data_IF_690306149328
#
_entry.id   IF_690306149328
#
_cell.length_a   1.000
_cell.length_b   1.000
_cell.length_c   1.000
_cell.angle_alpha   90.00
_cell.angle_beta   90.00
_cell.angle_gamma   90.00
#
_symmetry.space_group_name_H-M   'P 1'
#
loop_
_entity.id
_entity.type
_entity.pdbx_description
1 polymer ?
#
# COMPACT_ATOMS: atom_id res chain seq x y z
N UNK A 1 -39.59 65.63 -34.13
CA UNK A 1 -39.26 65.27 -32.75
C UNK A 1 -39.25 64.11 -32.21
N UNK A 2 -37.77 63.54 -31.79
CA UNK A 2 -37.46 62.22 -31.42
C UNK A 2 -36.57 61.58 -32.10
N UNK A 3 -35.51 61.67 -30.81
CA UNK A 3 -33.57 60.74 -31.42
C UNK A 3 -33.63 59.41 -32.07
N UNK A 4 -32.68 59.37 -32.97
CA UNK A 4 -32.07 58.14 -33.13
C UNK A 4 -31.36 57.53 -32.26
N UNK A 5 -31.61 56.35 -31.38
CA UNK A 5 -30.77 55.65 -30.87
C UNK A 5 -29.34 54.86 -31.61
N UNK A 6 -28.55 55.40 -31.81
CA UNK A 6 -27.00 54.69 -32.33
C UNK A 6 -26.45 53.57 -31.84
N UNK A 7 -27.56 53.00 -31.71
CA UNK A 7 -26.47 50.82 -31.11
C UNK A 7 -25.41 50.81 -31.84
N UNK A 8 -23.91 51.11 -31.26
CA UNK A 8 -22.92 50.95 -31.77
C UNK A 8 -22.62 49.56 -31.52
N UNK A 9 -22.66 48.42 -32.74
CA UNK A 9 -22.54 47.30 -32.47
C UNK A 9 -20.99 47.12 -33.50
N UNK A 10 -19.94 46.72 -32.51
CA UNK A 10 -18.89 46.71 -32.86
C UNK A 10 -18.99 45.19 -33.55
N UNK A 11 -18.67 44.66 -34.76
CA UNK A 11 -18.94 43.71 -35.61
C UNK A 11 -17.42 43.59 -36.26
N UNK A 12 -16.92 42.65 -35.56
CA UNK A 12 -15.39 42.04 -36.00
C UNK A 12 -15.43 40.82 -37.24
N UNK A 13 -15.20 41.21 -38.13
CA UNK A 13 -15.58 40.00 -39.56
C UNK A 13 -14.04 39.72 -39.46
N UNK A 14 -13.99 38.59 -38.86
CA UNK A 14 -12.97 37.80 -39.54
C UNK A 14 -12.87 36.56 -40.50
N UNK A 15 -12.17 37.21 -41.95
CA UNK A 15 -12.54 35.74 -42.65
C UNK A 15 -11.72 35.03 -42.46
N UNK A 16 -12.24 33.86 -42.61
CA UNK A 16 -11.50 32.56 -42.66
C UNK A 16 -11.26 31.71 -44.08
N UNK A 17 -10.02 32.28 -44.56
CA UNK A 17 -9.98 31.37 -45.96
C UNK A 17 -10.33 30.09 -45.55
N UNK A 18 -10.99 29.42 -46.89
CA UNK A 18 -11.38 28.07 -46.95
C UNK A 18 -10.33 27.46 -47.48
N UNK A 19 -10.01 26.46 -46.65
CA UNK A 19 -8.51 25.67 -46.90
C UNK A 19 -8.30 25.22 -48.32
N UNK A 20 -7.59 25.23 -48.79
CA UNK A 20 -7.01 25.29 -50.47
C UNK A 20 -7.38 23.57 -50.90
N UNK A 21 -7.27 23.13 -52.16
CA UNK A 21 -7.64 21.51 -52.05
C UNK A 21 -6.40 21.14 -51.62
N UNK A 22 -5.12 21.75 -52.44
CA UNK A 22 -3.84 21.30 -51.97
C UNK A 22 -3.33 21.30 -50.50
N UNK A 23 -3.99 22.12 -49.98
CA UNK A 23 -3.97 22.27 -48.37
C UNK A 23 -4.50 20.60 -47.52
N UNK A 24 -5.77 20.45 -48.26
CA UNK A 24 -6.28 19.09 -48.02
C UNK A 24 -6.16 18.04 -48.60
N UNK A 25 -5.39 17.79 -49.51
CA UNK A 25 -4.37 17.04 -50.17
C UNK A 25 -2.54 16.43 -49.18
N UNK A 26 -2.09 17.46 -48.84
CA UNK A 26 -1.02 17.43 -48.34
C UNK A 26 -1.54 17.22 -47.01
N UNK A 27 -2.69 17.61 -46.38
CA UNK A 27 -3.21 16.87 -44.77
C UNK A 27 -3.46 15.22 -44.94
N UNK A 28 -3.83 14.84 -45.65
CA UNK A 28 -4.37 12.83 -46.45
C UNK A 28 -3.19 12.54 -46.98
N UNK A 29 -2.37 13.15 -47.36
CA UNK A 29 -0.66 12.43 -47.57
C UNK A 29 0.37 12.46 -46.78
N UNK A 30 0.24 13.09 -46.07
CA UNK A 30 1.04 13.56 -45.07
C UNK A 30 0.81 12.90 -43.83
N UNK A 31 -0.31 12.33 -43.35
CA UNK A 31 -1.04 10.69 -42.59
C UNK A 31 -0.80 9.85 -42.80
N UNK A 32 -0.90 9.77 -44.08
CA UNK A 32 -0.82 8.10 -44.95
C UNK A 32 1.13 7.98 -44.58
N UNK A 33 1.73 8.86 -44.87
CA UNK A 33 3.41 8.43 -44.43
C UNK A 33 3.81 8.40 -43.20
N UNK A 34 3.19 9.41 -42.26
CA UNK A 34 2.83 8.73 -41.22
C UNK A 34 2.35 7.47 -40.60
N UNK A 35 1.30 7.03 -40.65
CA UNK A 35 0.47 5.80 -41.06
C UNK A 35 1.32 4.54 -41.30
N UNK A 36 2.28 4.77 -42.41
CA UNK A 36 2.99 3.94 -43.29
C UNK A 36 4.40 3.71 -41.86
N UNK A 37 4.82 5.05 -41.10
CA UNK A 37 5.95 5.00 -40.30
C UNK A 37 5.66 4.27 -39.23
N UNK A 38 4.45 4.72 -38.73
CA UNK A 38 3.96 3.56 -37.48
C UNK A 38 3.65 2.64 -37.40
N UNK A 39 3.00 1.75 -38.75
CA UNK A 39 2.83 0.23 -39.28
C UNK A 39 4.43 -0.35 -39.23
N UNK A 40 5.59 0.13 -39.95
CA UNK A 40 6.82 -0.38 -39.58
C UNK A 40 7.23 -0.15 -38.03
N UNK A 41 7.20 0.48 -37.16
CA UNK A 41 7.73 1.31 -35.75
C UNK A 41 7.00 -0.09 -35.48
N UNK A 42 5.50 -0.14 -35.35
CA UNK A 42 4.90 -1.12 -34.46
C UNK A 42 5.42 -2.69 -34.34
N UNK A 43 5.41 -2.60 -35.76
CA UNK A 43 6.61 -4.34 -36.01
C UNK A 43 7.71 -4.46 -34.98
N UNK A 44 8.56 -3.55 -35.42
CA UNK A 44 10.08 -3.24 -34.34
C UNK A 44 9.72 -2.62 -33.31
N UNK A 45 8.65 -2.53 -32.37
CA UNK A 45 8.11 -2.62 -31.42
C UNK A 45 7.73 -3.90 -30.71
N UNK A 46 6.90 -4.50 -31.60
CA UNK A 46 6.33 -6.06 -31.63
C UNK A 46 7.84 -6.76 -31.04
N UNK A 47 8.29 -6.97 -32.22
CA UNK A 47 9.87 -7.83 -32.16
C UNK A 47 10.76 -7.41 -31.39
N UNK A 48 10.94 -6.25 -30.81
CA UNK A 48 12.26 -6.22 -29.58
C UNK A 48 11.09 -6.18 -28.13
N UNK A 49 9.95 -6.21 -28.30
CA UNK A 49 9.16 -6.90 -27.19
C UNK A 49 8.92 -8.58 -27.07
N UNK A 50 8.79 -9.09 -28.58
CA UNK A 50 9.09 -10.67 -28.33
C UNK A 50 9.97 -11.20 -28.03
N UNK A 51 11.56 -10.32 -28.27
CA UNK A 51 12.53 -10.41 -28.35
C UNK A 51 12.87 -10.68 -27.49
N UNK A 52 12.64 -10.05 -26.04
CA UNK A 52 12.53 -9.80 -24.64
C UNK A 52 11.82 -10.44 -23.84
N UNK A 53 10.42 -10.77 -24.21
CA UNK A 53 9.61 -11.99 -23.89
C UNK A 53 10.08 -13.23 -23.88
N UNK A 54 10.66 -13.83 -25.44
CA UNK A 54 11.31 -15.17 -25.18
C UNK A 54 12.81 -15.41 -24.68
N UNK A 55 13.50 -13.92 -24.43
CA UNK A 55 14.58 -14.53 -23.67
C UNK A 55 14.35 -14.49 -22.54
N UNK A 56 13.22 -13.49 -21.57
CA UNK A 56 12.85 -13.76 -20.09
C UNK A 56 12.09 -15.48 -20.01
N UNK A 57 11.31 -16.01 -21.25
CA UNK A 57 11.21 -17.41 -21.08
C UNK A 57 12.04 -18.57 -21.34
N UNK A 58 12.70 -18.24 -22.16
CA UNK A 58 13.84 -19.27 -22.23
C UNK A 58 14.64 -18.75 -21.42
N UNK A 59 15.37 -18.14 -20.39
CA UNK A 59 16.01 -18.09 -18.72
C UNK A 59 14.88 -18.39 -17.83
N UNK A 60 13.64 -18.06 -17.58
CA UNK A 60 12.93 -18.87 -17.27
C UNK A 60 12.39 -20.36 -17.43
N UNK A 61 12.85 -20.86 -18.09
CA UNK A 61 12.69 -22.76 -18.51
C UNK A 61 14.32 -23.20 -18.02
N UNK A 62 15.33 -22.52 -18.51
CA UNK A 62 16.71 -22.70 -17.84
C UNK A 62 16.98 -22.77 -16.51
N UNK A 63 16.36 -22.01 -16.17
CA UNK A 63 15.94 -21.75 -14.52
C UNK A 63 15.40 -22.64 -13.85
N UNK A 64 13.90 -23.15 -14.58
CA UNK A 64 13.30 -24.37 -14.11
C UNK A 64 13.80 -25.45 -14.56
N UNK A 65 14.59 -25.83 -15.08
CA UNK A 65 15.41 -26.62 -15.86
C UNK A 65 16.72 -26.97 -14.66
N UNK A 66 17.06 -26.34 -14.08
CA UNK A 66 18.22 -26.50 -12.61
C UNK A 66 17.45 -26.63 -11.54
N UNK A 67 15.50 -26.38 -11.21
CA UNK A 67 15.56 -26.57 -9.88
C UNK A 67 15.25 -28.00 -9.16
N UNK A 68 16.09 -27.88 -8.66
CA UNK A 68 16.02 -29.38 -7.24
C UNK A 68 14.75 -28.91 -6.36
N UNK A 69 13.49 -29.50 -6.67
CA UNK A 69 12.87 -29.70 -5.93
C UNK A 69 13.01 -30.84 -4.99
N UNK A 70 13.06 -30.17 -3.06
CA UNK A 70 13.46 -30.76 -2.29
C UNK A 70 11.64 -31.05 -1.87
N UNK A 71 11.48 -32.69 -1.38
CA UNK A 71 10.66 -32.89 -0.73
C UNK A 71 10.47 -32.54 0.80
N UNK A 72 9.34 -32.90 1.60
CA UNK A 72 8.84 -32.18 2.51
C UNK A 72 10.50 -32.91 3.97
N UNK A 73 11.04 -33.87 3.23
CA UNK A 73 11.58 -34.54 4.35
C UNK A 73 13.12 -34.67 3.73
N UNK A 74 13.67 -33.58 2.67
CA UNK A 74 15.23 -34.31 1.92
C UNK A 74 15.99 -33.37 3.16
N UNK A 75 16.62 -34.61 3.62
CA UNK A 75 17.75 -33.95 4.53
C UNK A 75 19.01 -33.01 3.55
N UNK A 76 19.40 -32.50 4.74
CA UNK A 76 20.85 -31.94 3.93
C UNK A 76 21.39 -32.76 2.92
N UNK A 77 21.31 -32.76 1.45
CA UNK A 77 22.23 -33.28 0.50
C UNK A 77 23.09 -32.35 0.15
N UNK A 78 24.38 -32.68 0.63
CA UNK A 78 25.41 -31.98 0.42
C UNK A 78 25.53 -31.78 -1.43
N UNK A 79 25.41 -32.73 -2.27
CA UNK A 79 24.64 -32.65 -3.71
C UNK A 79 23.88 -31.26 -4.01
N UNK A 80 23.29 -30.58 -3.25
CA UNK A 80 22.60 -29.22 -3.49
C UNK A 80 23.02 -28.13 -3.67
N UNK A 81 24.49 -28.09 -3.08
CA UNK A 81 25.00 -27.11 -2.84
C UNK A 81 25.57 -26.53 -4.04
N UNK A 82 25.25 -24.92 -4.27
CA UNK A 82 25.53 -24.11 -5.39
C UNK A 82 24.28 -24.28 -6.44
N UNK A 83 23.55 -25.14 -6.39
CA UNK A 83 22.19 -25.22 -7.11
C UNK A 83 21.27 -24.24 -6.91
N UNK A 84 20.13 -23.92 -7.87
CA UNK A 84 18.91 -23.18 -7.35
C UNK A 84 18.18 -24.38 -6.73
N UNK A 85 18.02 -23.61 -5.58
CA UNK A 85 16.63 -24.98 -4.61
C UNK A 85 15.75 -24.06 -4.46
N UNK A 86 14.29 -25.13 -4.61
CA UNK A 86 13.23 -24.47 -4.49
C UNK A 86 12.71 -25.50 -3.36
N UNK A 87 12.23 -24.81 -1.90
CA UNK A 87 12.02 -25.42 -0.63
C UNK A 87 10.51 -25.21 -0.91
N UNK A 88 9.86 -25.81 -0.08
CA UNK A 88 8.12 -25.45 0.30
C UNK A 88 8.05 -26.29 1.33
N UNK A 89 7.89 -25.25 2.31
CA UNK A 89 7.67 -26.22 3.47
C UNK A 89 6.41 -25.05 4.65
N UNK A 90 5.87 -25.52 5.84
CA UNK A 90 5.55 -24.51 7.01
C UNK A 90 6.33 -24.02 7.70
N UNK A 91 6.30 -22.66 7.96
CA UNK A 91 7.30 -21.99 8.85
C UNK A 91 6.94 -22.68 10.49
N UNK A 92 7.91 -22.57 11.04
CA UNK A 92 8.24 -22.99 12.34
C UNK A 92 9.12 -21.69 12.78
N UNK A 93 8.13 -21.22 14.63
CA UNK A 93 9.14 -20.35 15.33
C UNK A 93 9.29 -21.09 16.73
N UNK A 94 9.86 -20.65 17.43
CA UNK A 94 10.37 -21.09 19.08
C UNK A 94 9.17 -21.09 19.94
N UNK A 95 9.01 -19.83 19.73
CA UNK A 95 7.86 -19.63 20.71
C UNK A 95 7.21 -18.69 19.64
N UNK A 96 5.91 -18.14 20.55
CA UNK A 96 4.98 -17.14 20.17
C UNK A 96 5.12 -15.73 20.75
N UNK A 97 4.60 -14.47 19.77
CA UNK A 97 5.19 -13.31 20.07
C UNK A 97 4.01 -12.91 20.95
N UNK A 98 4.15 -11.94 21.92
CA UNK A 98 3.33 -11.26 22.85
C UNK A 98 3.49 -10.30 22.93
N UNK A 99 1.98 -9.80 22.86
CA UNK A 99 1.54 -7.92 23.56
C UNK A 99 1.36 -7.83 24.50
N UNK A 100 2.03 -8.04 25.86
CA UNK A 100 1.12 -7.69 27.19
C UNK A 100 0.44 -6.88 27.50
N UNK A 101 0.41 -5.92 27.05
CA UNK A 101 -0.29 -4.81 26.97
C UNK A 101 -2.01 -4.86 26.83
N UNK A 102 -2.14 -5.84 26.13
CA UNK A 102 -3.76 -6.19 25.25
C UNK A 102 -3.98 -7.72 25.21
N UNK A 103 -2.74 -8.20 26.19
CA UNK A 103 -2.42 -10.14 26.25
C UNK A 103 -2.59 -10.57 24.81
N UNK A 104 -2.60 -10.45 23.93
CA UNK A 104 -2.48 -10.99 22.11
C UNK A 104 -0.87 -11.82 22.56
N UNK A 105 -1.22 -12.96 22.18
CA UNK A 105 -0.41 -14.22 22.18
C UNK A 105 -0.64 -15.19 20.83
N UNK A 106 0.17 -14.54 19.70
CA UNK A 106 0.13 -15.15 18.54
C UNK A 106 1.44 -16.33 17.76
N UNK A 107 1.72 -17.55 17.82
CA UNK A 107 2.57 -17.84 17.27
C UNK A 107 2.68 -17.54 16.02
N UNK A 108 3.89 -17.02 15.71
CA UNK A 108 3.62 -16.00 13.91
C UNK A 108 4.98 -15.68 13.67
N UNK A 109 5.60 -15.19 12.77
CA UNK A 109 6.79 -14.70 11.94
C UNK A 109 6.95 -13.70 12.52
N UNK A 110 5.61 -12.11 12.32
CA UNK A 110 5.41 -11.27 12.87
C UNK A 110 4.07 -10.70 13.36
N UNK A 111 4.06 -9.72 14.19
CA UNK A 111 3.07 -9.47 15.34
C UNK A 111 3.14 -7.99 15.13
N UNK A 112 2.17 -7.13 14.27
CA UNK A 112 1.98 -5.68 14.14
C UNK A 112 1.08 -5.05 15.05
N UNK A 113 1.46 -4.42 16.16
CA UNK A 113 0.49 -3.46 17.05
C UNK A 113 0.43 -2.20 15.81
N UNK A 114 -0.44 -1.94 15.34
CA UNK A 114 -0.93 -0.66 15.00
C UNK A 114 -2.22 0.19 15.70
N UNK A 115 -1.97 1.37 15.86
CA UNK A 115 -1.91 1.91 16.85
C UNK A 115 -2.58 3.58 16.24
N UNK A 116 -4.26 3.83 16.23
CA UNK A 116 -4.52 5.55 15.28
C UNK A 116 -5.41 6.13 16.91
N UNK A 117 -4.96 7.53 16.45
CA UNK A 117 -5.76 8.34 17.43
C UNK A 117 -7.19 9.14 16.75
N UNK A 118 -7.53 9.10 17.14
CA UNK A 118 -9.40 10.02 17.10
C UNK A 118 -8.81 11.29 17.18
N UNK A 119 -8.18 11.70 16.06
CA UNK A 119 -7.96 13.86 16.20
C UNK A 119 -8.54 14.37 15.09
N UNK A 120 -8.67 15.44 15.34
CA UNK A 120 -8.69 16.68 14.22
C UNK A 120 -7.74 16.34 12.98
N UNK A 121 -8.14 16.99 11.81
CA UNK A 121 -7.18 16.85 11.00
C UNK A 121 -8.14 18.66 9.83
N UNK A 122 -7.07 19.13 9.39
CA UNK A 122 -7.03 20.32 8.20
C UNK A 122 -7.06 20.08 7.04
N UNK A 123 -8.00 20.05 6.09
CA UNK A 123 -7.88 20.33 4.63
C UNK A 123 -7.78 21.21 4.04
N UNK A 124 -6.58 21.59 2.94
CA UNK A 124 -7.05 22.99 2.54
C UNK A 124 -7.16 22.53 0.79
N UNK A 125 -7.78 23.57 0.27
CA UNK A 125 -8.39 23.91 -0.91
C UNK A 125 -7.89 25.00 -1.26
N UNK A 126 -7.15 25.47 -2.30
CA UNK A 126 -6.88 26.49 -3.12
C UNK A 126 -7.24 26.67 -4.40
N UNK A 127 -7.71 27.81 -4.91
CA UNK A 127 -8.57 28.17 -6.29
C UNK A 127 -8.04 29.45 -6.37
N UNK A 128 -7.54 29.40 -7.99
CA UNK A 128 -6.94 30.82 -8.59
C UNK A 128 -8.97 31.29 -8.87
N UNK A 129 -8.72 32.59 -9.16
CA UNK A 129 -9.67 33.08 -10.28
C UNK A 129 -9.01 34.88 -10.80
N UNK A 130 -9.27 35.24 -12.07
CA UNK A 130 -9.24 36.30 -11.75
C UNK A 130 -10.55 37.50 -11.55
N UNK A 131 -9.79 38.82 -10.96
CA UNK A 131 -10.62 39.61 -10.68
C UNK A 131 -9.62 41.15 -10.94
N UNK A 132 -10.38 42.15 -11.11
CA UNK A 132 -9.68 43.65 -11.77
C UNK A 132 -8.50 43.30 -12.67
N UNK A 133 -8.33 42.24 -13.57
CA UNK A 133 -7.24 41.90 -13.79
C UNK A 133 -5.85 41.74 -13.26
N UNK A 134 -6.10 41.27 -11.84
CA UNK A 134 -5.35 40.53 -11.07
C UNK A 134 -5.76 38.79 -10.50
N UNK A 135 -4.68 38.28 -10.66
CA UNK A 135 -5.11 36.92 -10.57
C UNK A 135 -5.28 36.70 -8.44
N UNK A 136 -6.43 36.15 -8.30
CA UNK A 136 -6.40 36.19 -6.85
C UNK A 136 -6.25 34.47 -6.59
N UNK A 137 -5.70 34.16 -5.06
CA UNK A 137 -5.51 32.92 -4.82
C UNK A 137 -7.05 33.17 -3.16
N UNK A 138 -8.16 32.00 -3.46
CA UNK A 138 -8.86 32.21 -2.25
C UNK A 138 -8.48 30.60 -1.87
N UNK A 139 -8.56 30.28 -0.18
CA UNK A 139 -7.93 28.72 -0.10
C UNK A 139 -8.90 28.92 1.12
N UNK A 140 -9.77 27.78 0.81
CA UNK A 140 -10.45 27.17 2.33
C UNK A 140 -10.31 26.01 2.83
N UNK A 141 -10.11 26.39 3.96
CA UNK A 141 -10.27 25.38 5.56
C UNK A 141 -11.67 24.30 5.48
N UNK A 142 -11.12 22.77 5.66
CA UNK A 142 -11.92 22.69 6.37
C UNK A 142 -11.32 21.44 7.34
N UNK A 143 -12.14 21.48 8.85
CA UNK A 143 -11.67 20.38 9.74
C UNK A 143 -12.73 18.88 10.12
N UNK A 144 -12.27 18.05 10.09
CA UNK A 144 -12.88 17.14 10.83
C UNK A 144 -12.41 16.37 11.63
N UNK A 145 -12.74 15.22 12.37
CA UNK A 145 -12.15 14.23 13.32
C UNK A 145 -12.21 13.20 12.65
N UNK A 146 -11.04 12.46 12.56
CA UNK A 146 -10.61 11.43 12.39
C UNK A 146 -9.51 10.24 12.63
N UNK A 147 -9.82 9.12 12.41
CA UNK A 147 -8.72 7.98 13.38
C UNK A 147 -7.29 8.06 12.17
N UNK A 148 -6.49 8.84 12.92
CA UNK A 148 -5.18 8.46 11.91
C UNK A 148 -4.04 8.22 13.31
N UNK A 149 -3.42 7.17 12.14
CA UNK A 149 -1.53 6.37 12.89
C UNK A 149 -0.65 7.75 12.96
N UNK A 150 -0.97 8.35 12.11
CA UNK A 150 0.17 9.88 12.53
C UNK A 150 -0.20 10.93 13.59
N UNK A 151 0.79 11.64 14.03
CA UNK A 151 -0.05 12.85 14.93
C UNK A 151 0.01 13.61 14.14
N UNK A 152 -0.98 14.27 13.99
CA UNK A 152 -1.48 15.79 13.32
C UNK A 152 -1.23 16.89 14.52
N UNK A 153 -0.28 18.04 14.66
CA UNK A 153 -0.37 18.89 14.55
C UNK A 153 -0.56 19.90 14.80
N UNK A 154 -2.06 20.09 15.38
CA UNK A 154 -2.87 21.09 15.74
C UNK A 154 -2.28 22.78 15.25
N UNK A 155 -1.54 22.71 16.26
CA UNK A 155 -0.92 24.39 16.23
C UNK A 155 -0.40 24.82 14.58
N UNK A 156 -0.23 24.09 14.13
CA UNK A 156 -0.31 24.18 12.24
C UNK A 156 -1.63 24.88 11.62
N UNK A 157 -2.39 24.66 12.78
CA UNK A 157 -3.84 24.99 11.66
C UNK A 157 -4.09 26.50 11.38
N UNK A 158 -5.08 26.57 10.90
CA UNK A 158 -5.31 28.33 9.89
C UNK A 158 -6.26 28.28 11.44
N UNK A 159 -6.61 27.70 11.71
CA UNK A 159 -7.63 27.71 12.64
C UNK A 159 -7.73 27.02 13.97
N UNK A 160 -6.64 26.62 15.04
CA UNK A 160 -6.25 25.92 16.13
C UNK A 160 -7.53 26.41 16.94
N UNK A 161 -7.88 27.13 16.84
CA UNK A 161 -9.22 27.08 18.29
C UNK A 161 -10.16 26.21 18.31
N UNK A 162 -10.99 25.56 18.64
CA UNK A 162 -11.48 24.67 18.35
C UNK A 162 -11.35 23.18 17.66
N UNK A 163 -9.72 23.00 17.82
CA UNK A 163 -9.62 22.24 16.87
C UNK A 163 -8.39 21.34 17.60
N UNK A 164 -7.86 21.27 18.81
CA UNK A 164 -6.98 21.20 19.47
C UNK A 164 -6.84 19.69 19.57
N UNK A 165 -5.26 19.30 19.10
CA UNK A 165 -5.05 17.58 19.53
C UNK A 165 -3.99 17.65 20.46
N UNK A 166 -3.79 16.45 21.07
CA UNK A 166 -3.18 15.79 21.88
C UNK A 166 -1.58 15.72 21.03
N UNK A 167 -0.55 16.49 22.01
CA UNK A 167 1.13 16.71 21.79
C UNK A 167 1.77 14.99 21.88
N UNK A 168 1.05 13.95 22.07
CA UNK A 168 1.29 12.62 22.27
C UNK A 168 0.55 11.59 22.14
N UNK A 169 0.32 10.32 21.67
CA UNK A 169 -0.23 9.14 21.97
C UNK A 169 0.15 8.73 22.79
N UNK A 170 -0.88 7.83 23.87
CA UNK A 170 -0.26 7.14 25.11
C UNK A 170 0.44 5.75 24.66
N UNK A 171 0.13 5.22 23.26
CA UNK A 171 0.55 4.01 23.24
C UNK A 171 1.39 4.42 21.68
N UNK A 172 2.28 3.71 21.32
CA UNK A 172 2.96 3.45 19.88
C UNK A 172 2.80 2.10 19.03
N UNK A 173 2.62 2.30 17.85
CA UNK A 173 2.57 0.91 16.78
C UNK A 173 3.97 0.54 16.68
N UNK A 174 3.56 -1.25 16.91
CA UNK A 174 4.92 -1.95 17.08
C UNK A 174 4.87 -2.67 16.02
N UNK A 175 6.12 -3.43 15.55
CA UNK A 175 5.80 -4.62 14.58
C UNK A 175 6.90 -5.55 15.36
N UNK A 176 6.67 -6.91 16.10
CA UNK A 176 7.89 -7.63 16.38
C UNK A 176 7.87 -8.65 15.73
N UNK A 177 9.16 -9.20 15.61
CA UNK A 177 9.74 -10.54 14.76
C UNK A 177 10.05 -11.26 15.48
N UNK A 178 9.70 -12.46 15.40
CA UNK A 178 10.70 -13.72 15.68
C UNK A 178 11.95 -13.73 15.60
N UNK A 179 12.73 -14.24 16.61
CA UNK A 179 14.34 -14.31 16.81
C UNK A 179 14.87 -14.72 16.07
N UNK A 180 13.87 -16.52 15.51
CA UNK A 180 14.39 -17.23 14.90
C UNK A 180 13.22 -18.00 14.25
N UNK A 181 13.34 -18.04 12.64
CA UNK A 181 12.48 -18.37 11.79
C UNK A 181 12.82 -19.86 11.05
N UNK A 182 12.32 -20.58 11.03
CA UNK A 182 12.83 -22.07 9.95
C UNK A 182 11.81 -22.48 9.49
N UNK A 183 11.96 -23.40 8.21
CA UNK A 183 11.55 -23.48 7.40
C UNK A 183 11.49 -25.24 6.92
N UNK A 184 11.29 -26.33 6.85
CA UNK A 184 12.00 -27.89 7.05
C UNK A 184 12.75 -27.63 7.99
N UNK A 185 13.84 -28.13 7.43
CA UNK A 185 15.57 -28.16 8.55
C UNK A 185 16.20 -26.98 8.44
N UNK A 186 15.90 -25.70 7.89
CA UNK A 186 16.48 -24.50 7.60
C UNK A 186 16.19 -23.42 7.86
N UNK A 187 16.79 -22.43 8.35
CA UNK A 187 16.77 -21.09 9.34
C UNK A 187 16.91 -20.10 8.31
N UNK A 188 15.53 -19.07 8.08
CA UNK A 188 15.60 -18.14 7.86
C UNK A 188 16.45 -17.18 7.66
N UNK A 189 17.41 -16.27 6.25
CA UNK A 189 18.13 -15.54 6.47
C UNK A 189 17.32 -13.96 7.13
N UNK A 190 17.17 -12.96 7.58
CA UNK A 190 16.65 -11.60 7.63
C UNK A 190 15.98 -10.97 6.48
N UNK A 191 16.88 -11.37 5.70
CA UNK A 191 16.54 -10.56 4.18
C UNK A 191 14.78 -11.44 4.04
N UNK A 192 15.01 -12.97 3.75
CA UNK A 192 13.79 -13.52 3.80
C UNK A 192 12.59 -13.32 4.30
N UNK A 193 13.02 -13.14 6.17
CA UNK A 193 12.13 -12.43 7.11
C UNK A 193 11.63 -11.62 6.80
N UNK A 194 12.47 -10.55 6.30
CA UNK A 194 11.57 -9.24 5.73
C UNK A 194 10.46 -9.69 4.63
N UNK A 195 10.44 -10.15 3.89
CA UNK A 195 9.98 -10.31 2.57
C UNK A 195 8.18 -11.16 3.56
N UNK A 196 8.26 -11.42 3.95
CA UNK A 196 7.32 -12.29 5.29
C UNK A 196 6.52 -10.89 5.28
N UNK A 197 5.47 -10.19 4.41
CA UNK A 197 4.52 -9.09 5.09
C UNK A 197 3.02 -9.59 4.94
N UNK A 198 2.99 -10.95 4.40
CA UNK A 198 1.30 -10.84 4.09
C UNK A 198 0.43 -11.27 5.63
N UNK A 199 0.58 -9.66 5.62
CA UNK A 199 -0.24 -9.26 7.52
C UNK A 199 -1.72 -9.61 7.20
N UNK A 200 -2.81 -10.64 8.61
CA UNK A 200 -4.00 -11.19 8.45
C UNK A 200 -4.22 -10.45 9.63
N UNK A 201 -5.13 -9.80 9.83
CA UNK A 201 -5.71 -9.01 11.01
C UNK A 201 -6.36 -10.04 12.14
N UNK A 202 -5.74 -9.51 13.09
CA UNK A 202 -6.15 -10.58 14.07
C UNK A 202 -7.53 -10.62 14.44
N UNK A 203 -8.42 -11.39 14.65
CA UNK A 203 -10.07 -11.63 14.85
C UNK A 203 -10.31 -11.43 16.78
N UNK A 204 -10.65 -10.47 16.85
CA UNK A 204 -11.09 -10.42 18.20
C UNK A 204 -12.63 -10.97 18.54
N UNK A 205 -13.30 -11.52 17.69
CA UNK A 205 -14.52 -12.16 18.15
C UNK A 205 -14.38 -13.55 18.90
N UNK A 206 -13.29 -14.58 19.20
CA UNK A 206 -13.47 -15.23 19.96
C UNK A 206 -12.25 -14.95 21.79
N UNK A 207 -12.03 -13.74 21.60
CA UNK A 207 -11.30 -13.01 22.27
C UNK A 207 -11.87 -12.72 23.95
N UNK A 208 -11.46 -14.00 24.74
CA UNK A 208 -11.73 -13.93 25.92
C UNK A 208 -11.37 -12.52 26.83
N UNK A 209 -12.45 -10.98 26.80
CA UNK A 209 -12.54 -10.08 27.42
C UNK A 209 -12.76 -10.08 28.69
N UNK A 210 -12.34 -11.00 29.74
CA UNK A 210 -12.68 -11.23 31.12
C UNK A 210 -10.95 -11.48 31.36
N UNK A 211 -10.75 -10.17 31.94
CA UNK A 211 -9.58 -9.42 32.58
C UNK A 211 -8.44 -8.64 31.39
N UNK A 212 -9.21 -8.09 30.59
CA UNK A 212 -8.57 -6.98 30.19
C UNK A 212 -8.46 -5.70 30.96
N UNK A 213 -7.95 -4.62 30.99
CA UNK A 213 -7.49 -3.81 32.25
C UNK A 213 -8.83 -2.50 32.10
N UNK A 214 -9.52 -2.31 33.08
CA UNK A 214 -10.70 -1.43 32.76
C UNK A 214 -11.18 -0.62 32.21
N UNK A 215 -10.09 0.25 31.24
CA UNK A 215 -9.39 1.49 30.89
C UNK A 215 -10.05 0.99 29.14
N UNK A 216 -9.82 -0.21 28.61
CA UNK A 216 -10.15 -0.73 27.61
C UNK A 216 -11.60 -1.61 27.28
N UNK A 217 -12.00 -1.42 26.35
CA UNK A 217 -13.02 -1.60 25.25
C UNK A 217 -13.08 -2.52 24.23
N UNK A 218 -13.76 -3.55 23.48
CA UNK A 218 -13.49 -4.33 22.56
C UNK A 218 -14.91 -3.82 21.74
N UNK A 219 -14.39 -3.65 20.56
CA UNK A 219 -15.26 -3.64 19.28
C UNK A 219 -14.96 -3.80 17.79
N UNK A 220 -15.50 -4.50 17.46
CA UNK A 220 -14.84 -5.26 16.16
C UNK A 220 -13.46 -5.83 16.23
N UNK A 221 -12.49 -5.55 15.51
CA UNK A 221 -11.23 -6.29 15.97
C UNK A 221 -10.14 -5.14 16.36
N UNK A 222 -10.60 -3.92 17.31
CA UNK A 222 -9.97 -2.96 17.62
C UNK A 222 -10.12 -3.07 19.43
N UNK A 223 -8.97 -2.93 19.86
CA UNK A 223 -9.14 -2.31 21.25
C UNK A 223 -8.90 -0.82 21.54
N UNK A 224 -10.27 -0.69 22.51
CA UNK A 224 -10.20 1.13 22.32
C UNK A 224 -9.99 1.57 23.55
N UNK A 225 -9.51 2.60 23.71
CA UNK A 225 -8.91 3.07 25.59
C UNK A 225 -9.85 4.05 25.30
N UNK A 226 -11.29 3.97 25.31
CA UNK A 226 -12.16 4.49 25.75
C UNK A 226 -13.37 3.71 25.95
N UNK A 227 -14.62 4.21 27.09
CA UNK A 227 -15.53 3.39 27.33
C UNK A 227 -16.75 3.20 26.60
N UNK A 228 -16.59 4.63 25.14
CA UNK A 228 -17.81 4.47 24.40
C UNK A 228 -16.91 4.35 23.07
N UNK A 229 -16.76 3.22 22.26
CA UNK A 229 -15.95 3.44 20.74
C UNK A 229 -16.63 3.83 19.63
N UNK A 230 -17.80 4.18 19.96
CA UNK A 230 -19.09 4.12 19.00
C UNK A 230 -19.22 5.95 19.02
N UNK A 231 -18.61 6.63 19.96
CA UNK A 231 -18.88 8.15 20.15
C UNK A 231 -17.26 8.26 20.85
N UNK A 232 -16.48 8.42 19.57
CA UNK A 232 -14.86 8.68 20.04
C UNK A 232 -14.63 9.98 20.49
N UNK A 233 -14.01 10.71 21.18
CA UNK A 233 -13.54 11.90 21.55
C UNK A 233 -12.28 12.07 21.11
N UNK A 234 -11.81 13.51 20.69
CA UNK A 234 -10.69 13.76 20.37
C UNK A 234 -9.48 13.29 21.45
N UNK A 235 -8.67 12.49 20.74
CA UNK A 235 -7.56 11.78 21.64
C UNK A 235 -7.71 10.31 22.22
N UNK A 236 -8.98 9.67 21.61
CA UNK A 236 -9.11 8.27 21.97
C UNK A 236 -8.49 7.76 21.28
N UNK A 237 -7.82 6.59 21.32
CA UNK A 237 -6.61 5.60 20.88
C UNK A 237 -7.59 4.55 20.77
N UNK A 238 -7.31 3.87 19.37
CA UNK A 238 -8.05 2.47 18.79
C UNK A 238 -6.39 1.73 18.26
N UNK A 239 -6.80 0.57 18.62
CA UNK A 239 -5.35 -0.35 18.53
C UNK A 239 -6.29 -1.57 17.47
N UNK A 240 -5.23 -2.14 16.71
CA UNK A 240 -5.78 -3.22 15.86
C UNK A 240 -4.33 -4.13 15.62
N UNK A 241 -4.25 -5.41 16.25
CA UNK A 241 -3.46 -6.18 15.86
C UNK A 241 -3.58 -6.78 14.54
N UNK A 242 -2.27 -7.29 13.55
CA UNK A 242 -2.04 -8.31 12.78
C UNK A 242 -1.22 -9.08 12.54
N UNK A 243 -1.02 -9.73 11.86
CA UNK A 243 0.42 -11.41 11.89
C UNK A 243 0.54 -11.46 10.71
N UNK A 244 2.30 -11.77 10.83
CA UNK A 244 2.09 -12.79 9.15
C UNK A 244 3.02 -13.84 9.46
N UNK A 245 2.77 -14.73 8.68
CA UNK A 245 3.80 -15.97 8.84
C UNK A 245 3.45 -16.78 9.74
N UNK A 246 1.71 -17.19 10.19
CA UNK A 246 1.36 -17.92 11.04
C UNK A 246 1.96 -19.17 10.98
N UNK A 247 2.84 -19.44 12.27
CA UNK A 247 3.12 -20.90 12.51
C UNK A 247 2.94 -21.40 13.67
N UNK A 248 3.01 -22.79 13.85
CA UNK A 248 2.21 -24.21 15.29
C UNK A 248 1.40 -24.54 14.21
N UNK A 249 1.20 -25.65 14.68
CA UNK A 249 0.30 -26.69 13.83
C UNK A 249 -0.98 -26.72 14.89
N UNK A 250 -0.97 -26.20 15.90
CA UNK A 250 -2.09 -26.15 16.86
C UNK A 250 -2.78 -24.90 17.07
N UNK A 251 -2.51 -24.12 16.36
CA UNK A 251 -2.81 -22.37 16.30
C UNK A 251 -4.48 -22.46 16.31
N UNK A 252 -5.42 -21.99 16.97
CA UNK A 252 -6.84 -21.41 17.18
C UNK A 252 -6.97 -20.61 16.05
N UNK A 253 -5.92 -19.74 15.09
CA UNK A 253 -6.16 -18.45 14.00
C UNK A 253 -5.78 -19.95 12.52
N UNK A 254 -5.69 -20.61 12.70
CA UNK A 254 -5.69 -22.06 11.52
C UNK A 254 -4.61 -22.68 11.80
N UNK A 255 -3.87 -23.09 10.10
CA UNK A 255 -2.78 -24.14 10.11
C UNK A 255 -1.47 -22.82 9.49
N UNK A 256 -0.06 -23.32 9.86
CA UNK A 256 0.68 -23.18 9.98
C UNK A 256 0.73 -22.67 8.66
N UNK A 257 1.75 -21.17 7.88
CA UNK A 257 1.78 -20.63 6.52
C UNK A 257 2.90 -21.23 6.07
N UNK A 258 2.25 -21.93 4.76
CA UNK A 258 3.46 -22.85 3.49
C UNK A 258 3.75 -21.72 2.99
N UNK A 259 5.22 -21.64 2.89
CA UNK A 259 6.04 -20.65 2.22
C UNK A 259 6.75 -21.52 0.96
N UNK A 260 6.86 -21.17 -0.07
CA UNK A 260 7.84 -21.32 -1.18
C UNK A 260 8.65 -20.35 -1.23
N UNK A 261 10.69 -21.37 -0.96
CA UNK A 261 11.71 -20.03 -1.04
C UNK A 261 12.38 -20.41 -2.61
N UNK A 262 13.00 -19.77 -3.99
CA UNK A 262 13.88 -20.25 -4.53
C UNK A 262 15.22 -19.35 -4.17
N UNK A 263 16.52 -19.94 -4.10
CA UNK A 263 17.39 -19.23 -3.63
C UNK A 263 18.65 -19.74 -4.21
N UNK A 264 19.52 -19.04 -5.01
CA UNK A 264 20.55 -19.52 -5.71
C UNK A 264 22.16 -19.59 -5.24
N UNK A 265 21.67 -19.04 -3.75
CA UNK A 265 22.92 -19.55 -3.17
C UNK A 265 22.97 -19.99 -1.45
N UNK A 266 22.53 -21.16 -1.29
CA UNK A 266 22.63 -22.22 -0.10
C UNK A 266 24.20 -21.67 0.43
N UNK A 267 24.65 -20.25 1.38
CA UNK A 267 25.75 -20.50 2.08
C UNK A 267 25.22 -21.07 3.49
N UNK A 268 26.58 -22.23 4.25
CA UNK A 268 26.23 -22.26 5.08
C UNK A 268 25.98 -21.89 6.58
#
# INVERSE_FOLDING_TARGET
>A
IASPYSLNIFVRVSLQSNPGFLERLSETAGGTVVGIGLFFLSFYVLFTNEGRALQTAYSLNEGLSQVVLLGPFSSLDLQNNNHLVHLSSQLHTSQPLHDPNYRVAVQAVKLKRQVEMYQWVEYRESKDYQEDGETKTETTYNYNTEWKSEMVNSRNFDKEIGHQNPSAMAVESVTVVAPEVGVGPFSLSKGLVEQINNFQTLSLRDFSTFNLAPFLSVDDDYFYHTHNPRRPEVGDVRVRFSFAGLSGETSPLGRAQTVSAANDQLPY
#
